data_IF_899245971022
#
_entry.id   IF_899245971022
#
_cell.length_a   1.000
_cell.length_b   1.000
_cell.length_c   1.000
_cell.angle_alpha   90.00
_cell.angle_beta   90.00
_cell.angle_gamma   90.00
#
_symmetry.space_group_name_H-M   'P 1'
#
loop_
_entity.id
_entity.type
_entity.pdbx_description
1 polymer ?
#
# COMPACT_ATOMS: atom_id res chain seq x y z
N UNK A 1 15.73 -38.03 -18.55
CA UNK A 1 15.55 -36.67 -18.65
C UNK A 1 15.19 -36.20 -17.51
N UNK A 2 15.98 -35.54 -16.74
CA UNK A 2 16.03 -34.94 -15.73
C UNK A 2 15.74 -33.58 -15.98
N UNK A 3 14.32 -33.26 -15.29
CA UNK A 3 13.92 -31.60 -15.94
C UNK A 3 14.07 -30.44 -15.22
N UNK A 4 15.10 -30.03 -15.93
CA UNK A 4 15.56 -28.85 -14.69
C UNK A 4 14.77 -27.57 -14.73
N UNK A 5 14.84 -27.29 -13.21
CA UNK A 5 13.67 -26.48 -13.02
C UNK A 5 14.07 -24.79 -13.42
N UNK A 6 15.31 -24.97 -13.73
CA UNK A 6 15.93 -23.65 -13.75
C UNK A 6 15.56 -23.16 -15.50
N UNK A 7 15.56 -23.81 -16.40
CA UNK A 7 15.09 -23.85 -17.76
C UNK A 7 13.51 -22.93 -17.73
N UNK A 8 12.73 -24.12 -16.86
CA UNK A 8 11.42 -23.38 -16.68
C UNK A 8 11.03 -21.83 -16.73
N UNK A 9 12.47 -21.45 -15.19
CA UNK A 9 12.11 -20.29 -14.75
C UNK A 9 12.37 -19.21 -16.16
N UNK A 10 14.00 -19.58 -16.46
CA UNK A 10 14.23 -18.79 -18.05
C UNK A 10 13.53 -18.36 -18.98
N UNK A 11 12.39 -19.75 -19.62
CA UNK A 11 11.53 -19.38 -20.30
C UNK A 11 10.12 -18.79 -19.91
N UNK A 12 10.11 -18.70 -18.60
CA UNK A 12 8.82 -18.04 -18.12
C UNK A 12 9.12 -16.62 -18.32
N UNK A 13 10.36 -16.07 -17.82
CA UNK A 13 11.15 -14.73 -18.04
C UNK A 13 11.32 -14.53 -19.31
N UNK A 14 11.61 -14.91 -19.95
CA UNK A 14 11.82 -14.40 -21.31
C UNK A 14 10.47 -14.37 -22.13
N UNK A 15 9.50 -14.93 -21.50
CA UNK A 15 8.17 -14.44 -22.36
C UNK A 15 7.63 -13.63 -21.36
N UNK A 16 7.72 -13.39 -20.37
CA UNK A 16 6.85 -12.15 -19.44
C UNK A 16 7.89 -10.88 -19.94
N UNK A 17 9.04 -10.87 -20.25
CA UNK A 17 9.90 -10.12 -20.47
C UNK A 17 9.83 -9.39 -22.16
N UNK A 18 9.09 -10.48 -22.85
CA UNK A 18 8.89 -9.69 -24.27
C UNK A 18 7.09 -9.65 -24.36
N UNK A 19 6.43 -9.89 -23.60
CA UNK A 19 5.18 -9.45 -23.03
C UNK A 19 4.94 -7.98 -22.92
N UNK A 20 6.01 -7.77 -21.80
CA UNK A 20 5.95 -6.32 -21.25
C UNK A 20 6.79 -5.40 -22.57
N UNK A 21 7.83 -5.79 -23.67
CA UNK A 21 7.86 -5.33 -24.40
C UNK A 21 7.25 -4.91 -24.88
N UNK A 22 6.63 -5.73 -25.69
CA UNK A 22 5.52 -5.74 -26.79
C UNK A 22 4.38 -4.45 -26.52
N UNK A 23 4.06 -4.88 -24.80
CA UNK A 23 3.02 -4.18 -24.28
C UNK A 23 3.39 -2.31 -24.03
N UNK A 24 4.86 -2.04 -24.05
CA UNK A 24 5.52 -0.91 -23.63
C UNK A 24 5.50 -0.69 -25.69
N UNK A 25 5.77 -1.03 -26.29
CA UNK A 25 5.59 -0.56 -27.90
C UNK A 25 4.30 -0.59 -28.68
N UNK A 26 3.86 -0.91 -27.95
CA UNK A 26 1.85 -1.04 -28.71
C UNK A 26 1.91 0.21 -27.53
N UNK A 27 1.85 0.77 -26.60
CA UNK A 27 1.27 1.55 -25.96
C UNK A 27 1.47 2.71 -26.65
N UNK A 28 2.44 3.47 -26.65
CA UNK A 28 3.23 4.35 -27.85
C UNK A 28 3.44 5.18 -26.47
N UNK A 29 3.12 5.15 -25.40
CA UNK A 29 4.05 5.75 -24.47
C UNK A 29 5.71 5.70 -24.56
N UNK A 30 5.92 7.02 -24.58
CA UNK A 30 7.39 6.98 -24.26
C UNK A 30 7.91 6.38 -23.33
N UNK A 31 9.48 6.16 -23.14
CA UNK A 31 10.02 5.72 -21.96
C UNK A 31 11.74 6.43 -21.53
N UNK A 32 11.58 7.29 -20.55
CA UNK A 32 12.26 8.64 -20.65
C UNK A 32 13.23 7.84 -19.04
N UNK A 33 14.63 8.08 -19.46
CA UNK A 33 15.67 7.63 -18.24
C UNK A 33 16.71 8.55 -18.26
N UNK A 34 17.07 8.57 -16.62
CA UNK A 34 18.09 9.68 -16.63
C UNK A 34 19.42 9.21 -17.52
N UNK A 35 20.39 10.25 -17.88
CA UNK A 35 21.38 10.20 -18.05
C UNK A 35 22.33 11.13 -18.04
N UNK A 36 23.81 11.06 -18.56
CA UNK A 36 24.76 12.05 -18.09
C UNK A 36 25.81 11.41 -16.98
N UNK A 37 26.43 12.46 -16.71
CA UNK A 37 27.93 11.91 -15.03
C UNK A 37 26.84 11.93 -13.86
N UNK A 38 27.54 10.83 -12.73
CA UNK A 38 27.18 10.99 -11.53
C UNK A 38 25.77 10.04 -11.52
N UNK A 39 25.51 9.71 -12.36
CA UNK A 39 24.26 8.58 -12.20
C UNK A 39 24.53 7.53 -11.15
N UNK A 40 23.34 7.54 -10.44
CA UNK A 40 23.17 6.79 -8.97
C UNK A 40 24.32 5.20 -9.34
N UNK A 41 23.39 4.33 -9.92
CA UNK A 41 23.89 3.94 -10.85
C UNK A 41 23.19 2.83 -12.05
N UNK A 42 23.15 2.20 -12.77
CA UNK A 42 22.35 1.87 -14.17
C UNK A 42 21.05 1.50 -14.00
N UNK A 43 20.20 2.18 -14.94
CA UNK A 43 18.87 2.17 -15.18
C UNK A 43 18.54 0.66 -14.84
N UNK A 44 16.96 0.92 -13.97
CA UNK A 44 16.10 -0.35 -14.56
C UNK A 44 14.78 -0.30 -14.69
N UNK A 45 14.61 -1.03 -15.46
CA UNK A 45 12.54 -1.38 -14.98
C UNK A 45 12.28 -1.34 -13.88
N UNK A 46 11.50 -0.53 -13.38
CA UNK A 46 11.08 -0.55 -12.23
C UNK A 46 9.27 -0.44 -12.03
N UNK A 47 8.15 -0.51 -13.25
CA UNK A 47 6.83 -0.71 -12.79
C UNK A 47 6.15 -0.23 -13.95
N UNK A 48 5.18 -0.46 -14.70
CA UNK A 48 3.95 0.33 -15.36
C UNK A 48 2.97 0.07 -14.60
N UNK A 49 1.72 1.05 -14.76
CA UNK A 49 0.14 1.37 -14.31
C UNK A 49 -0.21 1.06 -15.66
N UNK A 50 -1.62 0.88 -15.34
CA UNK A 50 -2.49 0.64 -16.55
C UNK A 50 -3.75 1.17 -16.21
N UNK A 51 -4.90 1.80 -16.92
CA UNK A 51 -5.79 2.04 -16.64
C UNK A 51 -6.50 1.48 -17.75
N UNK A 52 -7.83 0.72 -17.53
CA UNK A 52 -8.43 0.93 -18.63
C UNK A 52 -8.01 -0.16 -19.65
N UNK A 53 -7.34 -1.39 -19.49
CA UNK A 53 -6.14 -1.60 -20.06
C UNK A 53 -5.13 -0.69 -21.16
N UNK A 54 -5.42 0.29 -20.94
CA UNK A 54 -4.28 1.42 -21.23
C UNK A 54 -3.26 1.46 -20.20
N UNK A 55 -1.45 1.42 -20.87
CA UNK A 55 -0.17 1.90 -20.01
C UNK A 55 -0.64 3.67 -19.99
N UNK A 56 -0.56 3.83 -19.14
CA UNK A 56 -0.83 5.26 -18.38
C UNK A 56 0.41 5.88 -17.70
N UNK A 57 0.95 5.15 -17.54
CA UNK A 57 2.52 5.32 -16.31
C UNK A 57 3.60 4.51 -16.62
N UNK A 58 4.75 4.68 -17.11
CA UNK A 58 6.05 3.94 -17.09
C UNK A 58 6.81 4.49 -15.61
N UNK A 59 7.93 2.84 -15.46
CA UNK A 59 8.90 4.00 -14.12
C UNK A 59 9.93 3.53 -14.25
N UNK A 60 11.28 4.14 -14.50
CA UNK A 60 12.34 3.77 -14.30
C UNK A 60 13.29 3.85 -13.34
N UNK A 61 13.75 2.84 -12.77
CA UNK A 61 14.83 3.11 -11.46
C UNK A 61 16.57 3.17 -11.85
N UNK A 62 17.02 4.40 -10.68
CA UNK A 62 18.41 4.67 -10.80
C UNK A 62 18.80 4.37 -9.25
N UNK A 63 19.97 3.05 -8.73
CA UNK A 63 19.89 2.79 -7.89
C UNK A 63 19.13 2.10 -6.71
N UNK A 64 20.01 2.07 -5.62
CA UNK A 64 19.23 1.30 -4.59
C UNK A 64 18.29 2.13 -3.50
N UNK A 65 16.59 1.62 -3.87
CA UNK A 65 15.91 2.55 -3.04
C UNK A 65 16.13 2.78 -1.38
N UNK A 66 16.70 1.36 -0.74
CA UNK A 66 17.09 1.37 0.55
C UNK A 66 18.43 2.00 1.12
N UNK A 67 19.44 2.51 0.03
CA UNK A 67 20.58 2.59 0.24
C UNK A 67 21.36 3.64 -0.99
N UNK A 68 22.09 4.53 -0.20
CA UNK A 68 23.13 5.85 -0.85
C UNK A 68 22.21 6.27 -2.22
N UNK A 69 22.57 6.92 -3.10
CA UNK A 69 22.20 7.80 -4.03
C UNK A 69 21.00 6.96 -4.99
N UNK A 70 19.69 7.66 -5.08
CA UNK A 70 18.91 7.01 -5.76
C UNK A 70 17.96 8.00 -6.81
N UNK A 71 17.52 7.56 -7.72
CA UNK A 71 16.83 8.33 -8.27
C UNK A 71 15.50 7.37 -9.01
N UNK A 72 14.67 7.94 -9.28
CA UNK A 72 13.45 7.15 -10.54
C UNK A 72 12.78 8.27 -11.42
N UNK A 73 12.84 7.91 -12.54
CA UNK A 73 11.59 8.47 -13.27
C UNK A 73 10.18 8.25 -13.77
N UNK A 74 9.31 8.86 -13.58
CA UNK A 74 8.02 8.06 -13.68
C UNK A 74 7.62 8.84 -15.20
N UNK A 75 7.42 8.34 -16.24
CA UNK A 75 6.55 8.86 -17.68
C UNK A 75 5.50 8.32 -17.50
N UNK A 76 4.35 9.90 -17.62
CA UNK A 76 2.85 9.37 -17.57
C UNK A 76 2.30 10.09 -19.12
N UNK A 77 0.84 9.59 -19.24
CA UNK A 77 0.35 10.50 -20.43
C UNK A 77 -0.25 11.43 -19.72
N UNK A 78 -0.04 12.61 -20.68
CA UNK A 78 -0.87 13.99 -20.27
C UNK A 78 -2.19 13.98 -19.95
N UNK A 79 -3.29 13.51 -20.86
CA UNK A 79 -4.43 13.38 -21.19
C UNK A 79 -5.78 12.99 -19.64
N UNK A 80 -4.82 11.99 -19.14
CA UNK A 80 -5.17 11.15 -18.49
C UNK A 80 -5.08 11.25 -16.84
N UNK A 81 -3.97 12.35 -16.70
CA UNK A 81 -3.83 13.03 -15.39
C UNK A 81 -3.11 13.87 -14.95
N UNK A 82 -4.51 14.48 -13.86
CA UNK A 82 -4.19 15.25 -12.93
C UNK A 82 -3.20 14.54 -11.53
N UNK A 83 -1.81 14.48 -12.47
CA UNK A 83 -1.37 13.72 -11.26
C UNK A 83 -0.99 14.29 -10.10
N UNK A 84 -0.83 13.32 -8.46
CA UNK A 84 -0.38 13.93 -7.61
C UNK A 84 0.15 15.28 -7.56
N UNK A 85 -0.34 16.00 -6.34
CA UNK A 85 1.15 17.21 -6.31
C UNK A 85 2.15 16.61 -6.30
N UNK A 86 3.07 17.50 -6.97
CA UNK A 86 4.62 16.52 -6.81
C UNK A 86 5.91 16.98 -5.31
N UNK A 87 4.68 17.27 -4.22
CA UNK A 87 4.98 16.88 -2.73
C UNK A 87 4.79 15.64 -2.61
N UNK A 88 3.00 15.48 -2.63
CA UNK A 88 2.83 14.00 -2.34
C UNK A 88 3.73 12.62 -2.94
N UNK A 89 4.23 12.85 -4.30
CA UNK A 89 5.55 11.96 -4.83
C UNK A 89 6.85 11.83 -3.86
N UNK A 90 7.20 13.25 -3.56
CA UNK A 90 8.49 13.30 -2.69
C UNK A 90 8.04 12.71 -1.35
N UNK A 91 6.92 12.84 -0.74
CA UNK A 91 6.61 12.36 0.40
C UNK A 91 6.24 10.65 0.39
N UNK A 92 5.48 10.46 -0.49
CA UNK A 92 5.60 9.35 -0.61
C UNK A 92 7.21 8.25 -0.63
N UNK A 93 7.81 8.60 -1.50
CA UNK A 93 9.57 8.05 -1.62
C UNK A 93 10.38 8.29 -0.08
N UNK A 94 9.94 9.39 1.00
CA UNK A 94 10.21 9.78 1.67
C UNK A 94 10.09 8.72 2.74
N UNK A 95 8.46 8.31 2.82
CA UNK A 95 7.91 7.40 3.82
C UNK A 95 8.92 6.21 3.44
N UNK A 96 8.59 5.42 2.12
CA UNK A 96 9.31 4.05 1.62
C UNK A 96 10.79 4.30 1.82
N UNK A 97 11.41 5.08 2.23
CA UNK A 97 12.81 5.11 2.93
C UNK A 97 12.93 5.44 4.35
N UNK A 98 11.69 5.28 4.82
CA UNK A 98 11.75 5.15 6.29
C UNK A 98 12.28 6.75 7.27
N UNK A 99 12.17 7.55 5.98
CA UNK A 99 12.30 9.10 6.35
C UNK A 99 11.15 9.90 7.00
N UNK A 100 11.52 10.62 8.30
CA UNK A 100 10.54 11.45 8.37
C UNK A 100 9.95 12.51 7.97
N UNK A 101 9.13 13.06 7.40
CA UNK A 101 8.62 14.39 6.75
C UNK A 101 8.47 15.57 7.60
N UNK A 102 9.01 15.52 8.76
CA UNK A 102 9.06 16.81 10.24
C UNK A 102 10.35 17.05 10.27
N UNK A 103 11.45 16.10 9.44
CA UNK A 103 12.75 16.58 9.67
C UNK A 103 13.41 17.35 8.75
N UNK A 104 12.57 17.87 7.61
CA UNK A 104 12.90 18.61 6.24
C UNK A 104 12.17 19.75 6.27
N UNK A 105 12.87 21.15 6.13
CA UNK A 105 12.70 21.79 5.50
C UNK A 105 12.26 22.07 3.78
N UNK A 106 10.86 22.39 3.46
CA UNK A 106 10.06 22.44 2.30
C UNK A 106 10.46 23.29 1.27
N UNK A 107 10.94 23.42 -0.12
CA UNK A 107 11.00 24.81 -1.06
C UNK A 107 10.39 23.96 -1.97
N UNK A 108 10.02 25.08 -2.85
CA UNK A 108 9.42 24.99 -4.23
C UNK A 108 10.09 26.23 -4.88
N UNK A 109 10.67 25.66 -6.36
CA UNK A 109 11.19 26.46 -7.04
C UNK A 109 10.60 26.22 -8.22
N UNK A 110 11.19 27.04 -9.71
CA UNK A 110 11.13 26.52 -10.94
C UNK A 110 12.15 25.77 -11.63
N UNK A 111 12.49 24.53 -12.09
CA UNK A 111 13.28 24.22 -12.82
C UNK A 111 13.09 24.03 -13.86
N UNK A 112 14.40 23.52 -14.67
CA UNK A 112 14.74 23.22 -15.66
C UNK A 112 15.14 21.69 -15.95
N UNK A 113 14.67 21.12 -16.91
CA UNK A 113 15.42 19.33 -17.18
C UNK A 113 15.36 19.72 -18.46
N UNK A 114 16.47 18.66 -18.79
CA UNK A 114 17.13 18.33 -20.41
C UNK A 114 16.98 16.96 -20.65
N UNK A 115 15.65 17.08 -22.09
CA UNK A 115 15.39 15.87 -22.66
C UNK A 115 16.42 15.90 -23.66
N UNK A 116 16.99 14.87 -23.98
CA UNK A 116 17.72 14.80 -25.02
C UNK A 116 18.17 16.09 -25.50
N UNK A 117 18.96 16.85 -24.49
CA UNK A 117 19.43 17.88 -24.77
C UNK A 117 19.03 19.20 -24.92
N UNK A 118 16.97 19.14 -24.95
CA UNK A 118 16.59 20.21 -24.63
C UNK A 118 16.05 20.53 -24.12
N UNK A 119 15.93 22.01 -23.25
CA UNK A 119 15.42 22.40 -22.02
C UNK A 119 14.24 22.17 -21.64
N UNK A 120 13.54 21.67 -20.68
CA UNK A 120 11.89 21.95 -20.69
C UNK A 120 11.99 22.54 -19.14
N UNK A 121 10.96 23.04 -19.01
CA UNK A 121 10.51 23.94 -17.74
C UNK A 121 9.61 23.26 -17.06
N UNK A 122 9.91 23.24 -16.00
CA UNK A 122 9.07 22.27 -14.66
C UNK A 122 9.03 23.04 -13.72
N UNK A 123 8.95 22.70 -12.68
CA UNK A 123 8.71 22.58 -11.06
C UNK A 123 9.52 21.36 -10.45
N UNK A 124 9.98 22.20 -9.39
CA UNK A 124 10.92 21.38 -8.45
C UNK A 124 10.49 21.52 -7.07
N UNK A 125 10.25 20.48 -6.36
CA UNK A 125 9.84 20.24 -4.79
C UNK A 125 11.08 19.63 -4.44
N UNK A 126 11.67 20.64 -2.85
CA UNK A 126 13.05 19.81 -2.49
C UNK A 126 12.26 19.59 -0.89
N UNK A 127 13.23 18.81 -0.20
CA UNK A 127 12.69 18.12 1.46
C UNK A 127 14.41 18.00 1.51
N UNK A 128 14.40 19.13 2.30
CA UNK A 128 15.97 19.75 3.01
C UNK A 128 17.02 19.35 1.88
N UNK A 129 18.17 18.68 1.90
CA UNK A 129 19.11 18.41 0.77
C UNK A 129 19.24 17.65 0.59
N UNK A 130 18.78 16.29 0.97
CA UNK A 130 18.78 14.48 0.14
C UNK A 130 17.74 14.77 -0.99
N UNK A 131 16.06 15.04 -0.53
CA UNK A 131 15.40 14.95 -1.61
C UNK A 131 14.82 15.90 -2.28
N UNK A 132 14.45 15.48 -3.44
CA UNK A 132 14.06 16.59 -4.36
C UNK A 132 12.97 15.67 -5.23
N UNK A 133 12.38 16.34 -5.75
CA UNK A 133 11.12 15.85 -7.09
C UNK A 133 11.51 17.19 -8.23
N UNK A 134 11.15 16.44 -9.44
CA UNK A 134 11.23 17.34 -10.31
C UNK A 134 10.10 17.25 -11.42
N UNK A 135 9.01 17.85 -12.03
CA UNK A 135 8.63 17.64 -12.73
C UNK A 135 8.42 18.53 -13.82
N UNK A 136 8.44 18.58 -15.04
CA UNK A 136 7.84 19.00 -16.31
C UNK A 136 6.86 18.36 -17.30
N UNK A 137 6.28 18.76 -18.50
CA UNK A 137 5.67 18.40 -19.54
C UNK A 137 6.14 18.62 -20.71
N UNK A 138 6.08 17.47 -21.31
CA UNK A 138 6.71 17.77 -22.72
C UNK A 138 5.77 17.66 -24.02
N UNK A 139 5.11 18.84 -24.63
CA UNK A 139 4.75 18.72 -25.76
C UNK A 139 4.80 17.44 -26.60
N UNK A 140 6.02 17.77 -26.99
CA UNK A 140 6.42 16.57 -28.30
C UNK A 140 6.30 15.25 -28.28
N UNK A 141 6.54 14.99 -27.09
CA UNK A 141 6.42 13.43 -26.67
C UNK A 141 4.99 13.03 -25.64
N UNK A 142 3.68 13.94 -26.03
CA UNK A 142 3.08 14.08 -25.03
C UNK A 142 2.52 13.58 -23.62
N UNK A 143 3.72 13.79 -23.37
CA UNK A 143 3.96 12.96 -21.48
C UNK A 143 4.36 14.18 -20.57
N UNK A 144 4.11 13.85 -19.23
CA UNK A 144 4.46 14.31 -18.17
C UNK A 144 5.64 13.64 -17.40
N UNK A 145 6.99 13.95 -17.21
CA UNK A 145 7.62 13.63 -16.57
C UNK A 145 8.46 13.97 -15.38
N UNK A 146 8.10 12.94 -14.28
CA UNK A 146 8.26 13.34 -13.01
C UNK A 146 9.93 12.78 -12.30
N UNK A 147 10.83 13.16 -11.91
CA UNK A 147 11.98 12.38 -11.16
C UNK A 147 12.04 12.76 -9.92
N UNK A 148 11.92 11.62 -9.00
CA UNK A 148 12.10 11.84 -7.98
C UNK A 148 13.58 11.36 -7.32
N UNK A 149 14.32 11.83 -6.39
CA UNK A 149 15.85 11.41 -6.41
C UNK A 149 16.10 11.77 -4.37
N UNK A 150 16.80 10.88 -3.85
CA UNK A 150 17.57 10.61 -3.06
C UNK A 150 19.41 11.26 -2.79
N UNK A 151 19.96 11.93 -2.17
CA UNK A 151 21.29 11.64 -1.88
C UNK A 151 21.90 12.04 -3.80
N UNK A 152 21.73 12.93 -4.41
CA UNK A 152 21.65 12.52 -5.53
C UNK A 152 21.75 14.47 -6.08
N UNK A 153 23.17 14.60 -6.44
CA UNK A 153 23.35 16.22 -6.26
C UNK A 153 23.11 16.69 -7.71
N UNK A 154 22.23 16.34 -8.31
CA UNK A 154 22.06 16.63 -9.68
C UNK A 154 21.69 18.07 -10.08
N UNK A 155 23.40 19.21 -10.00
CA UNK A 155 22.91 20.59 -10.26
C UNK A 155 22.09 20.59 -11.89
N UNK A 156 21.95 19.64 -13.02
CA UNK A 156 20.91 20.12 -13.87
C UNK A 156 20.28 18.02 -14.27
N UNK A 157 18.91 17.60 -14.26
CA UNK A 157 18.72 16.82 -14.37
C UNK A 157 18.86 16.63 -15.79
N UNK A 158 19.06 15.78 -16.57
CA UNK A 158 19.78 15.22 -17.69
C UNK A 158 18.86 13.91 -18.13
N UNK A 159 18.06 13.98 -18.93
CA UNK A 159 17.02 12.41 -19.34
C UNK A 159 17.15 12.60 -20.78
N UNK A 160 17.21 11.15 -21.30
CA UNK A 160 16.83 10.74 -22.65
C UNK A 160 15.73 9.84 -22.60
N UNK A 161 15.11 9.86 -24.45
CA UNK A 161 14.23 8.44 -24.86
C UNK A 161 15.07 7.37 -24.84
N UNK A 162 14.44 6.42 -24.18
CA UNK A 162 14.88 4.81 -24.31
C UNK A 162 13.50 4.47 -25.80
N UNK A 163 15.17 4.70 -26.78
CA UNK A 163 14.51 4.02 -27.86
C UNK A 163 14.03 2.16 -27.67
N UNK A 164 15.26 1.54 -27.61
CA UNK A 164 14.74 0.40 -26.71
C UNK A 164 14.50 -0.27 -25.24
N UNK A 165 13.48 -0.66 -24.76
CA UNK A 165 13.52 -0.43 -23.23
C UNK A 165 14.03 -2.23 -22.80
N UNK A 166 14.71 -3.14 -23.84
CA UNK A 166 14.92 -3.99 -23.46
C UNK A 166 15.75 -4.47 -22.46
N UNK A 167 17.32 -3.91 -22.71
CA UNK A 167 18.05 -3.88 -21.83
C UNK A 167 17.82 -3.08 -20.42
N UNK A 168 16.74 -2.27 -19.65
CA UNK A 168 16.13 -2.24 -19.48
C UNK A 168 15.46 -3.41 -18.16
N UNK A 169 14.72 -3.73 -19.09
CA UNK A 169 14.23 -5.29 -18.82
C UNK A 169 14.96 -6.17 -18.25
N UNK A 170 16.08 -6.62 -19.38
CA UNK A 170 16.62 -7.50 -18.73
C UNK A 170 17.10 -7.80 -17.46
N UNK A 171 17.63 -6.23 -16.40
CA UNK A 171 17.64 -6.16 -15.31
C UNK A 171 17.06 -6.33 -13.98
N UNK A 172 15.76 -6.38 -14.84
CA UNK A 172 14.20 -6.18 -13.58
C UNK A 172 14.51 -7.68 -12.41
N UNK A 173 15.25 -8.43 -13.38
CA UNK A 173 14.39 -10.20 -12.97
C UNK A 173 15.38 -11.01 -11.98
N UNK A 174 16.63 -10.64 -11.82
CA UNK A 174 17.46 -10.97 -11.11
C UNK A 174 16.77 -10.85 -9.57
N UNK A 175 16.07 -11.86 -9.40
CA UNK A 175 15.06 -12.10 -7.92
C UNK A 175 16.29 -12.85 -7.17
N UNK A 176 16.87 -11.79 -5.75
CA UNK A 176 17.87 -12.93 -5.23
C UNK A 176 17.23 -13.96 -4.79
N UNK A 177 18.17 -14.84 -4.82
CA UNK A 177 17.46 -16.22 -4.46
C UNK A 177 16.78 -16.08 -3.54
N UNK A 178 15.30 -16.70 -3.02
CA UNK A 178 14.72 -16.17 -1.48
C UNK A 178 15.69 -16.75 -0.95
N UNK A 179 16.49 -16.09 0.09
CA UNK A 179 17.07 -16.89 1.11
C UNK A 179 15.72 -17.90 2.24
N UNK A 180 16.06 -19.30 2.78
CA UNK A 180 15.37 -19.85 3.22
C UNK A 180 14.75 -19.06 4.03
N UNK A 181 13.50 -18.89 4.45
CA UNK A 181 12.60 -17.72 5.12
C UNK A 181 12.84 -18.64 6.73
N UNK A 182 13.35 -18.24 7.82
CA UNK A 182 13.77 -19.21 9.18
C UNK A 182 12.08 -19.24 8.86
N UNK A 183 11.39 -20.48 10.11
CA UNK A 183 10.74 -21.03 10.08
C UNK A 183 10.10 -19.47 11.23
N UNK A 184 8.48 -19.40 10.79
CA UNK A 184 7.80 -17.95 11.41
C UNK A 184 8.22 -18.43 13.43
N UNK A 185 8.73 -17.97 14.16
CA UNK A 185 8.56 -17.96 15.53
C UNK A 185 7.26 -18.16 16.27
N UNK A 186 7.24 -19.10 17.47
CA UNK A 186 6.05 -19.23 17.77
C UNK A 186 4.92 -18.60 18.55
N UNK A 187 3.70 -19.10 18.58
CA UNK A 187 3.17 -17.63 19.06
C UNK A 187 3.64 -17.40 20.77
N UNK A 188 3.58 -16.93 21.48
CA UNK A 188 4.02 -16.74 22.83
C UNK A 188 2.63 -17.03 23.98
N UNK A 189 2.94 -17.96 24.99
CA UNK A 189 1.88 -18.67 25.14
C UNK A 189 0.38 -18.29 26.04
N UNK A 190 1.12 -16.98 26.12
CA UNK A 190 -0.31 -15.84 26.71
C UNK A 190 -1.22 -15.12 25.89
N UNK A 191 -0.68 -14.92 25.16
CA UNK A 191 -1.21 -14.62 23.64
C UNK A 191 -1.99 -15.63 22.78
N UNK A 192 -1.70 -17.09 23.19
CA UNK A 192 -2.30 -18.06 22.20
C UNK A 192 -3.57 -18.54 23.54
N UNK A 193 -3.59 -17.75 24.51
CA UNK A 193 -5.32 -18.71 25.39
C UNK A 193 -6.14 -17.65 24.46
N UNK A 194 -6.03 -16.75 24.09
CA UNK A 194 -7.29 -15.61 23.41
C UNK A 194 -6.64 -15.25 21.99
N UNK A 195 -6.73 -16.10 20.97
CA UNK A 195 -6.23 -15.61 20.16
C UNK A 195 -7.08 -14.66 18.99
N UNK A 196 -8.03 -14.96 19.02
CA UNK A 196 -8.95 -13.94 18.89
C UNK A 196 -8.67 -12.22 19.00
N UNK A 197 -9.02 -12.33 20.08
CA UNK A 197 -8.18 -10.78 21.12
C UNK A 197 -6.98 -10.38 20.56
N UNK A 198 -5.81 -11.12 20.68
CA UNK A 198 -4.45 -11.24 20.63
C UNK A 198 -4.35 -10.58 19.21
N UNK A 199 -5.51 -11.15 18.22
CA UNK A 199 -5.19 -10.96 16.76
C UNK A 199 -6.22 -9.70 16.55
N UNK A 200 -6.90 -9.17 17.31
CA UNK A 200 -7.55 -7.77 16.90
C UNK A 200 -6.66 -6.75 17.73
N UNK A 201 -6.13 -7.11 18.23
CA UNK A 201 -4.81 -5.89 19.33
C UNK A 201 -3.51 -5.90 18.00
N UNK A 202 -3.15 -6.97 17.78
CA UNK A 202 -2.25 -6.89 16.84
C UNK A 202 -2.48 -6.18 15.74
N UNK A 203 -4.04 -6.27 15.01
CA UNK A 203 -4.75 -5.74 13.95
C UNK A 203 -4.54 -3.90 13.76
N UNK A 204 -4.93 -3.57 15.32
CA UNK A 204 -5.69 -2.41 15.50
C UNK A 204 -4.11 -1.74 16.01
N UNK A 205 -3.32 -2.40 16.32
CA UNK A 205 -1.94 -1.71 17.04
C UNK A 205 -1.19 -1.01 15.15
N UNK A 206 -1.16 -2.22 14.33
CA UNK A 206 -0.70 -2.17 13.05
C UNK A 206 -1.54 -0.79 12.35
N UNK A 207 -2.48 -1.02 12.20
CA UNK A 207 -3.27 -0.41 11.93
C UNK A 207 -3.48 1.46 12.03
N UNK A 208 -3.30 1.48 13.73
CA UNK A 208 -2.37 2.65 14.18
C UNK A 208 -1.08 3.32 13.57
N UNK A 209 0.09 2.14 13.86
CA UNK A 209 1.23 2.49 13.53
C UNK A 209 0.76 2.97 11.49
N UNK A 210 0.39 2.28 11.24
CA UNK A 210 0.31 2.76 9.38
C UNK A 210 -0.35 4.29 9.56
N UNK A 211 -1.36 4.40 9.98
CA UNK A 211 -1.85 5.59 9.92
C UNK A 211 -0.72 6.83 10.26
N UNK A 212 0.14 6.71 11.94
CA UNK A 212 1.43 7.29 12.11
C UNK A 212 2.60 7.19 10.98
N UNK A 213 2.30 6.13 10.42
CA UNK A 213 3.58 6.23 9.05
C UNK A 213 2.95 7.22 7.52
N UNK A 214 1.94 6.84 7.75
CA UNK A 214 1.14 7.77 6.61
C UNK A 214 1.69 9.35 6.74
N UNK A 215 1.03 9.85 7.90
CA UNK A 215 0.70 11.21 8.49
C UNK A 215 2.23 11.53 8.19
N UNK A 216 3.22 11.47 8.86
CA UNK A 216 4.89 11.62 9.12
C UNK A 216 5.63 10.86 8.56
N UNK A 217 5.53 9.77 8.06
CA UNK A 217 6.64 9.04 7.60
C UNK A 217 7.53 8.25 8.73
N UNK A 218 8.52 7.68 8.68
CA UNK A 218 9.60 6.96 9.68
C UNK A 218 9.89 5.45 8.90
N UNK A 219 10.20 4.56 10.13
CA UNK A 219 10.33 2.89 10.05
C UNK A 219 8.87 2.73 9.27
N UNK A 220 8.51 2.07 8.34
CA UNK A 220 7.66 1.17 7.76
C UNK A 220 6.70 0.19 9.09
N UNK A 221 5.57 0.69 9.44
CA UNK A 221 5.05 -0.16 10.39
C UNK A 221 5.21 -1.78 9.69
N UNK A 222 5.58 -2.92 10.53
CA UNK A 222 5.45 -4.12 10.34
C UNK A 222 4.58 -5.19 11.20
N UNK A 223 4.08 -6.23 10.29
CA UNK A 223 3.30 -7.22 11.58
C UNK A 223 3.96 -7.65 12.58
N UNK A 224 3.68 -8.42 13.31
CA UNK A 224 4.51 -9.34 14.55
C UNK A 224 4.66 -10.52 13.86
N UNK A 225 6.39 -11.18 14.12
CA UNK A 225 6.73 -11.90 13.72
C UNK A 225 5.74 -13.33 13.33
N UNK A 226 4.77 -13.33 14.62
CA UNK A 226 4.22 -14.62 14.74
C UNK A 226 2.70 -14.15 14.36
N UNK A 227 2.26 -13.06 13.55
CA UNK A 227 1.06 -12.79 12.72
C UNK A 227 0.50 -14.26 12.06
N UNK A 228 1.31 -14.68 11.29
CA UNK A 228 0.48 -15.80 10.68
C UNK A 228 0.41 -17.45 11.43
N UNK A 229 1.32 -17.48 12.80
CA UNK A 229 0.66 -18.36 13.93
C UNK A 229 -0.44 -17.67 14.85
N UNK A 230 -0.51 -16.68 14.73
CA UNK A 230 -1.65 -16.29 15.55
C UNK A 230 -3.25 -16.24 15.18
N UNK A 231 -2.66 -15.68 13.64
CA UNK A 231 -3.77 -15.92 12.33
C UNK A 231 -4.65 -17.32 12.88
N UNK A 232 -3.77 -18.56 12.47
CA UNK A 232 -3.65 -20.01 12.73
C UNK A 232 -4.49 -20.26 14.03
N UNK A 233 -4.05 -20.04 14.39
CA UNK A 233 -4.60 -19.97 15.89
C UNK A 233 -6.34 -18.95 16.29
N UNK A 234 -6.26 -18.49 15.83
CA UNK A 234 -7.81 -17.79 16.07
C UNK A 234 -8.83 -18.63 15.13
N UNK A 235 -8.27 -19.06 13.83
CA UNK A 235 -8.86 -19.67 12.84
C UNK A 235 -9.33 -20.67 13.29
N UNK A 236 -8.62 -21.73 14.17
CA UNK A 236 -8.57 -22.96 14.77
C UNK A 236 -9.39 -22.86 16.15
N UNK A 237 -9.09 -22.06 16.64
CA UNK A 237 -10.22 -21.68 18.22
C UNK A 237 -11.61 -20.81 17.44
N UNK A 238 -11.56 -20.37 16.11
CA UNK A 238 -13.06 -20.45 15.70
C UNK A 238 -13.60 -21.95 14.94
N UNK A 239 -13.15 -22.67 14.61
CA UNK A 239 -13.05 -23.97 14.33
C UNK A 239 -14.02 -24.87 15.81
N UNK A 240 -13.38 -24.74 16.74
CA UNK A 240 -13.86 -25.60 18.07
C UNK A 240 -14.85 -25.10 18.93
N UNK A 241 -15.12 -23.70 18.67
CA UNK A 241 -15.88 -22.96 19.00
C UNK A 241 -17.28 -23.01 18.66
N UNK A 242 -17.77 -22.96 17.26
CA UNK A 242 -18.35 -22.92 16.03
C UNK A 242 -18.69 -24.04 15.24
N UNK A 243 -18.00 -24.84 15.59
CA UNK A 243 -18.31 -25.99 14.72
C UNK A 243 -18.26 -26.24 12.64
N UNK A 244 -17.40 -24.96 12.65
CA UNK A 244 -17.50 -24.43 11.13
C UNK A 244 -16.43 -24.83 10.88
N UNK A 245 -16.75 -25.02 9.52
CA UNK A 245 -15.12 -25.67 8.34
C UNK A 245 -13.86 -24.56 8.14
N UNK A 246 -12.74 -25.25 8.50
CA UNK A 246 -12.12 -24.11 8.16
C UNK A 246 -12.02 -22.62 6.85
N UNK A 247 -12.37 -22.72 5.89
CA UNK A 247 -12.90 -21.97 5.01
C UNK A 247 -13.83 -20.55 5.64
N UNK A 248 -14.88 -21.28 6.29
CA UNK A 248 -15.57 -20.50 7.04
C UNK A 248 -14.95 -19.45 8.95
N UNK A 249 -14.53 -20.47 9.62
CA UNK A 249 -13.70 -19.95 10.25
C UNK A 249 -12.81 -18.71 10.02
N UNK A 250 -11.97 -18.81 8.69
CA UNK A 250 -11.86 -17.80 8.56
C UNK A 250 -12.16 -16.67 7.62
N UNK A 251 -13.21 -16.68 7.10
CA UNK A 251 -14.11 -15.98 6.68
C UNK A 251 -14.54 -14.85 8.11
N UNK A 252 -14.90 -15.89 8.86
CA UNK A 252 -15.57 -15.02 9.98
C UNK A 252 -14.41 -14.17 10.91
N UNK A 253 -13.25 -15.06 11.08
CA UNK A 253 -12.09 -14.14 11.94
C UNK A 253 -11.51 -12.96 10.95
N UNK A 254 -11.33 -12.81 9.51
CA UNK A 254 -11.21 -11.94 8.32
C UNK A 254 -11.97 -10.87 8.41
N UNK A 255 -13.73 -11.33 8.45
CA UNK A 255 -15.30 -10.34 9.03
C UNK A 255 -14.37 -9.35 10.41
N UNK A 256 -14.18 -10.33 11.50
CA UNK A 256 -14.19 -9.64 12.76
C UNK A 256 -13.08 -8.41 12.85
N UNK A 257 -11.89 -9.00 12.06
CA UNK A 257 -10.61 -8.14 12.14
C UNK A 257 -11.10 -6.86 11.27
N UNK A 258 -11.58 -6.96 9.89
CA UNK A 258 -12.29 -5.91 9.10
C UNK A 258 -13.28 -5.36 9.47
N UNK A 259 -14.22 -5.47 10.55
CA UNK A 259 -14.99 -4.92 11.14
C UNK A 259 -15.08 -4.07 12.19
N UNK A 260 -13.75 -4.63 13.08
CA UNK A 260 -13.01 -3.75 14.13
C UNK A 260 -12.05 -2.39 14.04
N UNK A 261 -11.61 -2.70 12.74
CA UNK A 261 -10.19 -2.08 11.72
C UNK A 261 -10.67 -1.14 11.14
N UNK A 262 -12.50 -0.95 10.44
CA UNK A 262 -12.81 -0.29 9.93
C UNK A 262 -13.64 0.56 10.85
N UNK A 263 -14.41 -0.16 12.56
CA UNK A 263 -15.09 0.86 13.37
C UNK A 263 -13.52 1.97 13.77
N UNK A 264 -12.74 1.79 14.02
CA UNK A 264 -11.48 2.80 14.93
C UNK A 264 -11.60 3.67 13.83
N UNK A 265 -11.47 3.46 12.32
CA UNK A 265 -11.58 4.39 11.60
C UNK A 265 -12.51 5.50 11.42
N UNK A 266 -13.53 5.31 11.95
CA UNK A 266 -14.44 5.91 12.23
C UNK A 266 -15.52 6.35 12.93
N UNK A 267 -14.97 6.05 14.53
CA UNK A 267 -15.52 6.18 15.51
C UNK A 267 -14.38 6.97 16.45
N UNK A 268 -14.46 8.28 16.76
CA UNK A 268 -13.29 8.83 17.77
C UNK A 268 -13.74 8.55 19.14
N UNK A 269 -14.60 7.92 19.36
CA UNK A 269 -14.65 6.88 20.94
C UNK A 269 -13.58 6.02 20.57
N UNK A 270 -13.22 5.18 19.67
CA UNK A 270 -12.93 3.85 19.84
C UNK A 270 -11.07 4.02 19.71
N UNK A 271 -10.78 5.32 20.10
CA UNK A 271 -9.58 5.34 20.28
C UNK A 271 -9.22 6.34 21.34
N UNK A 272 -10.15 7.12 21.91
CA UNK A 272 -10.24 8.38 23.11
C UNK A 272 -10.97 7.50 24.35
N UNK A 273 -11.79 6.12 24.38
CA UNK A 273 -12.38 5.59 25.31
C UNK A 273 -11.88 3.96 25.40
N UNK A 274 -11.01 4.11 26.42
CA UNK A 274 -10.66 2.21 26.03
C UNK A 274 -11.52 1.59 27.21
N UNK A 275 -12.60 1.74 27.68
CA UNK A 275 -13.78 1.18 28.38
C UNK A 275 -14.63 0.74 27.15
N UNK A 276 -14.92 2.06 26.32
CA UNK A 276 -15.59 1.54 24.94
C UNK A 276 -15.43 0.72 23.77
N UNK A 277 -14.17 0.99 23.45
CA UNK A 277 -13.44 -0.10 22.68
C UNK A 277 -12.99 -1.75 23.25
N UNK A 278 -13.19 -1.63 24.40
CA UNK A 278 -12.99 -3.24 25.09
C UNK A 278 -14.12 -3.79 25.05
N UNK A 279 -15.52 -2.90 25.19
CA UNK A 279 -16.65 -4.05 25.54
C UNK A 279 -17.22 -4.03 23.95
N UNK A 280 -16.50 -3.14 23.03
CA UNK A 280 -16.88 -2.94 21.34
C UNK A 280 -16.33 -4.39 20.80
N UNK A 281 -14.95 -4.56 20.95
CA UNK A 281 -14.08 -5.82 20.91
C UNK A 281 -14.83 -7.04 21.64
N UNK A 282 -15.46 -7.09 22.82
CA UNK A 282 -15.44 -8.18 23.58
C UNK A 282 -17.22 -8.80 23.00
N UNK A 283 -18.56 -7.89 22.48
CA UNK A 283 -19.49 -7.74 22.11
C UNK A 283 -18.97 -8.38 20.28
N UNK A 284 -17.61 -7.89 19.81
CA UNK A 284 -17.87 -8.40 18.50
C UNK A 284 -17.71 -9.91 18.46
N UNK A 285 -16.84 -10.21 19.24
CA UNK A 285 -16.28 -11.12 19.35
C UNK A 285 -17.30 -12.62 19.88
N UNK A 286 -18.24 -12.21 20.83
CA UNK A 286 -19.10 -12.65 21.09
C UNK A 286 -20.34 -13.40 20.06
N UNK A 287 -20.59 -12.45 19.20
CA UNK A 287 -21.75 -12.31 18.03
C UNK A 287 -20.96 -12.70 17.24
N UNK A 288 -19.17 -12.98 16.74
CA UNK A 288 -18.70 -13.53 15.48
C UNK A 288 -18.81 -15.06 16.42
N UNK A 289 -18.37 -15.48 17.47
CA UNK A 289 -18.62 -16.96 18.37
C UNK A 289 -19.41 -17.30 18.54
N UNK A 290 -21.14 -16.71 18.64
CA UNK A 290 -22.32 -17.42 18.30
C UNK A 290 -22.43 -17.46 20.05
N UNK A 291 -21.32 -16.95 21.04
CA UNK A 291 -21.27 -17.14 22.75
C UNK A 291 -22.66 -16.17 23.21
N UNK A 292 -23.17 -15.12 22.25
CA UNK A 292 -24.17 -14.20 22.80
C UNK A 292 -25.16 -14.34 21.72
N UNK A 293 -26.56 -14.25 21.84
CA UNK A 293 -27.46 -14.18 20.49
C UNK A 293 -27.88 -13.03 19.70
N UNK A 294 -27.79 -11.77 21.29
CA UNK A 294 -28.01 -10.45 20.48
C UNK A 294 -27.08 -10.06 21.64
N UNK A 295 -26.04 -9.28 21.27
CA UNK A 295 -25.25 -8.47 22.26
C UNK A 295 -25.89 -7.22 21.98
N UNK A 296 -25.99 -6.41 23.22
CA UNK A 296 -26.19 -4.99 22.61
C UNK A 296 -25.73 -4.48 21.35
N UNK A 297 -24.58 -4.44 20.66
CA UNK A 297 -24.16 -3.97 19.64
C UNK A 297 -25.27 -4.52 18.41
N UNK A 298 -25.89 -5.54 18.75
CA UNK A 298 -26.64 -6.22 17.19
C UNK A 298 -26.80 -5.69 16.28
N UNK A 299 -27.48 -4.19 16.78
CA UNK A 299 -27.59 -3.25 15.13
C UNK A 299 -26.48 -3.29 14.30
N UNK A 300 -25.13 -3.04 15.01
CA UNK A 300 -24.16 -2.35 14.13
C UNK A 300 -23.84 -4.16 13.92
N UNK A 301 -23.62 -4.81 13.98
CA UNK A 301 -23.25 -6.11 13.39
C UNK A 301 -24.17 -6.56 12.26
N UNK A 302 -25.53 -6.53 12.47
CA UNK A 302 -26.86 -6.05 11.09
C UNK A 302 -26.19 -5.51 10.15
N UNK A 303 -26.17 -4.11 10.51
CA UNK A 303 -25.66 -3.31 9.37
C UNK A 303 -24.62 -3.01 8.83
N UNK A 304 -23.83 -4.02 9.72
CA UNK A 304 -21.88 -3.87 8.71
C UNK A 304 -22.13 -5.36 7.66
N UNK A 305 -22.50 -6.00 8.26
CA UNK A 305 -22.86 -7.65 7.34
C UNK A 305 -23.73 -6.94 6.30
N UNK A 306 -24.41 -6.16 6.22
CA UNK A 306 -25.05 -5.21 5.16
C UNK A 306 -24.45 -4.75 3.94
N UNK A 307 -23.43 -3.43 4.94
CA UNK A 307 -22.36 -2.90 3.98
C UNK A 307 -21.12 -3.83 3.92
N UNK A 308 -20.86 -4.92 3.99
CA UNK A 308 -19.94 -5.95 3.33
C UNK A 308 -20.61 -6.47 2.43
N UNK A 309 -21.84 -6.63 1.94
CA UNK A 309 -22.83 -7.45 0.70
C UNK A 309 -22.96 -6.36 -0.27
N UNK A 310 -22.66 -5.34 0.15
CA UNK A 310 -22.91 -3.98 -1.33
C UNK A 310 -21.39 -3.18 -1.51
N UNK A 311 -20.57 -3.69 -0.92
CA UNK A 311 -19.09 -3.19 -1.29
C UNK A 311 -18.20 -3.72 -2.26
N UNK A 312 -18.76 -5.41 -2.71
CA UNK A 312 -17.98 -5.98 -3.76
C UNK A 312 -19.29 -5.39 -4.76
N UNK A 313 -19.87 -5.59 -4.89
CA UNK A 313 -21.28 -5.71 -6.06
C UNK A 313 -21.09 -4.03 -7.26
N UNK A 314 -20.37 -4.64 -7.95
CA UNK A 314 -20.05 -3.35 -9.30
C UNK A 314 -21.22 -2.38 -9.64
N UNK A 315 -22.34 -3.45 -9.83
CA UNK A 315 -23.84 -2.59 -10.25
C UNK A 315 -24.27 -2.14 -8.67
N UNK A 316 -24.24 -1.94 -7.70
CA UNK A 316 -24.84 -1.34 -6.33
C UNK A 316 -23.88 0.28 -6.72
N UNK A 317 -25.40 0.83 -6.65
CA UNK A 317 -25.57 2.22 -6.42
C UNK A 317 -24.43 3.12 -5.26
N UNK A 318 -23.81 3.94 -6.00
CA UNK A 318 -22.99 4.76 -4.85
C UNK A 318 -23.70 5.49 -3.99
N UNK A 319 -25.09 5.78 -4.10
CA UNK A 319 -25.82 5.95 -2.55
C UNK A 319 -26.53 4.85 -1.86
N UNK A 320 -26.51 3.61 -1.93
CA UNK A 320 -27.10 2.57 -1.34
C UNK A 320 -25.91 2.31 -0.50
N UNK A 321 -24.32 2.21 -1.53
CA UNK A 321 -23.29 1.82 -0.42
C UNK A 321 -22.87 3.09 0.82
N UNK A 322 -23.02 4.44 0.23
CA UNK A 322 -23.26 5.61 1.54
C UNK A 322 -23.91 5.03 2.39
N UNK A 323 -25.53 5.15 1.92
CA UNK A 323 -26.41 4.95 2.94
C UNK A 323 -26.56 3.48 3.93
N UNK A 324 -25.77 2.57 3.48
CA UNK A 324 -25.48 1.40 4.23
C UNK A 324 -24.23 1.74 5.29
N UNK A 325 -23.27 2.40 4.96
CA UNK A 325 -21.90 3.07 5.31
C UNK A 325 -22.62 3.82 6.63
N UNK A 326 -23.71 4.90 6.50
CA UNK A 326 -23.95 5.46 7.61
C UNK A 326 -24.68 4.81 8.49
N UNK A 327 -25.72 3.98 8.29
CA UNK A 327 -26.53 3.06 8.86
C UNK A 327 -25.52 2.51 10.23
N UNK A 328 -24.57 2.13 9.54
CA UNK A 328 -23.75 0.97 10.42
C UNK A 328 -22.89 2.12 11.20
N UNK A 329 -22.55 3.17 10.68
CA UNK A 329 -21.58 4.44 12.08
C UNK A 329 -23.06 4.84 12.64
N UNK A 330 -24.13 5.08 12.38
CA UNK A 330 -25.35 5.38 13.45
C UNK A 330 -25.77 4.38 14.65
N UNK A 331 -25.66 3.34 13.99
CA UNK A 331 -25.87 1.75 14.93
C UNK A 331 -24.69 2.26 16.32
N UNK A 332 -23.56 2.28 15.89
CA UNK A 332 -22.45 2.11 16.81
C UNK A 332 -22.45 3.48 17.79
N UNK A 333 -22.62 4.48 16.89
CA UNK A 333 -22.77 6.30 17.66
C UNK A 333 -23.96 5.86 18.57
N UNK A 334 -25.35 5.36 18.50
CA UNK A 334 -26.20 4.77 18.94
C UNK A 334 -26.03 3.80 20.51
N UNK A 335 -25.22 2.89 20.01
CA UNK A 335 -25.09 2.12 20.86
C UNK A 335 -23.83 2.91 22.07
N UNK A 336 -22.49 3.43 21.61
CA UNK A 336 -21.86 4.27 21.89
C UNK A 336 -22.42 5.14 23.30
N UNK A 337 -23.71 5.78 22.88
CA UNK A 337 -24.67 6.95 24.02
C UNK A 337 -25.08 6.13 24.68
N UNK A 338 -25.63 4.94 24.44
CA UNK A 338 -26.41 4.19 25.38
C UNK A 338 -25.50 3.48 26.76
N UNK A 339 -24.34 3.61 26.42
CA UNK A 339 -23.54 2.60 27.20
C UNK A 339 -22.70 4.04 28.29
N UNK A 340 -22.76 5.28 28.29
CA UNK A 340 -22.70 6.21 29.19
C UNK A 340 -23.16 6.05 30.51
N UNK A 341 -24.37 5.38 30.86
CA UNK A 341 -25.36 5.74 31.97
C UNK A 341 -25.26 4.68 32.58
N UNK A 342 -24.45 3.87 32.70
CA UNK A 342 -24.20 2.60 34.03
C UNK A 342 -22.96 3.10 34.77
N UNK A 343 -23.18 3.83 35.55
CA UNK A 343 -21.98 4.10 36.79
C UNK A 343 -21.84 2.00 38.10
N UNK A 344 -20.81 1.83 38.27
CA UNK A 344 -20.53 0.68 39.12
C UNK A 344 -21.76 0.81 40.30
#
# INVERSE_FOLDING_TARGET
MEHDPRAHVDERLARQTEHLRRELRDSGLPVVALTGPGLPTTARFAGLESTDGTITHVRVAHGDATTGPWAVVDTARRADNRGDPLRHRLEHAMRMAGAHLSDVEWTEDDATMHLDGRPVTGRTVRAGDRWTATRCADALIDAEITVVARDWPAATIQLRLVADPAPLLDRTWRRPDPLPQPPPPPVPQDLAREPHRALIDAALTHRRQTLTWIAGGGAHPELPAHWSGLWRAAVRRQQELTDQSEPAANRAVSDAIAHLTTLAGHADWFDTSPRLRERAITETLLHVTGLADDPPSGPAHRAWRHHQRLVPDPTADLHRRAAADQAWRDAWTAWAAGSTDTPP
#
